data_IF_095384184706
#
_entry.id   IF_095384184706
#
_cell.length_a   1.000
_cell.length_b   1.000
_cell.length_c   1.000
_cell.angle_alpha   90.00
_cell.angle_beta   90.00
_cell.angle_gamma   90.00
#
_symmetry.space_group_name_H-M   'P 1'
#
loop_
_entity.id
_entity.type
_entity.pdbx_description
1 polymer ?
#
# COMPACT_ATOMS: atom_id res chain seq x y z
N UNK A 1 13.54 13.95 -2.63
CA UNK A 1 13.60 13.03 -3.41
C UNK A 1 12.26 11.92 -2.65
N UNK A 2 11.73 10.91 -3.23
CA UNK A 2 10.47 10.11 -2.90
C UNK A 2 11.14 9.08 -1.36
N UNK A 3 10.02 8.93 -0.55
CA UNK A 3 10.74 7.95 0.24
C UNK A 3 10.26 6.83 -0.02
N UNK A 4 11.09 5.75 0.77
CA UNK A 4 11.43 4.33 0.24
C UNK A 4 10.44 3.66 0.08
N UNK A 5 8.77 4.12 0.89
CA UNK A 5 7.95 3.41 0.80
C UNK A 5 6.80 3.81 -0.02
N UNK A 6 7.12 4.89 -0.95
CA UNK A 6 6.53 5.43 -2.24
C UNK A 6 7.45 4.62 -2.80
N UNK A 7 8.80 4.21 -3.22
CA UNK A 7 9.29 3.40 -4.00
C UNK A 7 8.66 2.14 -4.33
N UNK A 8 8.31 1.30 -3.04
CA UNK A 8 7.22 0.26 -3.07
C UNK A 8 6.53 0.20 -3.80
N UNK A 9 5.24 1.31 -3.23
CA UNK A 9 4.13 1.56 -3.84
C UNK A 9 4.39 1.84 -5.51
N UNK A 10 5.18 2.47 -6.02
CA UNK A 10 5.92 2.91 -8.00
C UNK A 10 6.27 1.09 -8.14
N UNK A 11 6.98 0.35 -7.37
CA UNK A 11 7.61 -0.72 -7.85
C UNK A 11 6.15 -1.59 -7.88
N UNK A 12 5.21 -1.84 -7.04
CA UNK A 12 4.27 -2.71 -7.25
C UNK A 12 2.96 -2.16 -8.42
N UNK A 13 2.99 -0.41 -8.54
CA UNK A 13 2.11 0.03 -9.65
C UNK A 13 2.78 -0.22 -11.12
N UNK A 14 4.46 -0.23 -11.53
CA UNK A 14 4.89 -0.08 -12.63
C UNK A 14 5.09 -1.84 -13.27
N UNK A 15 5.07 -2.53 -12.52
CA UNK A 15 5.43 -3.83 -12.91
C UNK A 15 6.92 -4.47 -12.38
N UNK A 16 7.22 -4.60 -11.45
CA UNK A 16 8.53 -5.39 -11.68
C UNK A 16 9.50 -4.77 -12.50
N UNK A 17 9.91 -3.47 -12.41
CA UNK A 17 11.39 -2.87 -13.18
C UNK A 17 12.65 -2.89 -12.59
N UNK A 18 13.49 -3.78 -13.14
CA UNK A 18 14.68 -4.55 -12.09
C UNK A 18 15.57 -3.39 -12.11
N UNK A 19 15.73 -2.13 -13.09
CA UNK A 19 16.85 -1.21 -13.83
C UNK A 19 17.10 -0.25 -12.57
N UNK A 20 16.30 0.23 -11.13
CA UNK A 20 16.33 1.12 -10.70
C UNK A 20 16.80 -0.10 -8.86
N UNK A 21 17.00 -1.09 -8.49
CA UNK A 21 17.16 -1.82 -7.55
C UNK A 21 18.39 -1.55 -6.78
N UNK A 22 19.30 -1.51 -7.12
CA UNK A 22 21.03 -0.77 -7.37
C UNK A 22 20.81 0.03 -6.25
N UNK A 23 20.59 0.99 -7.24
CA UNK A 23 20.41 2.54 -6.57
C UNK A 23 19.38 2.98 -5.13
N UNK A 24 18.28 2.55 -5.18
CA UNK A 24 17.43 2.42 -4.00
C UNK A 24 18.08 1.09 -3.20
N UNK A 25 18.62 0.24 -3.13
CA UNK A 25 18.99 -0.49 -1.82
C UNK A 25 20.53 0.01 -1.45
N UNK A 26 21.26 0.97 -2.23
CA UNK A 26 22.06 2.00 -1.61
C UNK A 26 21.45 2.94 -1.03
N UNK A 27 20.23 3.35 -1.42
CA UNK A 27 19.37 4.41 -0.47
C UNK A 27 18.83 4.32 0.18
N UNK A 28 18.30 2.93 0.42
CA UNK A 28 17.77 2.69 2.34
C UNK A 28 18.86 1.98 2.78
N UNK A 29 20.39 1.68 1.99
CA UNK A 29 21.70 1.31 3.40
C UNK A 29 21.55 2.90 3.46
N UNK A 30 21.52 3.91 2.92
CA UNK A 30 22.23 5.33 3.75
C UNK A 30 21.11 5.84 4.00
N UNK A 31 19.66 5.51 4.12
CA UNK A 31 18.91 6.44 5.08
C UNK A 31 18.95 5.53 6.49
N UNK A 32 19.14 4.45 6.47
CA UNK A 32 19.01 3.33 7.42
C UNK A 32 20.29 3.07 8.11
N UNK A 33 21.48 3.56 7.51
CA UNK A 33 23.09 2.90 7.90
C UNK A 33 23.01 3.11 9.35
N UNK A 34 23.77 2.37 10.22
CA UNK A 34 24.24 1.97 11.19
C UNK A 34 25.33 3.39 11.35
N UNK A 35 24.87 4.19 12.45
CA UNK A 35 25.86 5.57 13.05
C UNK A 35 27.46 4.98 12.59
N UNK A 36 27.72 3.52 12.63
CA UNK A 36 29.68 3.92 11.89
C UNK A 36 29.90 3.73 10.59
N UNK A 37 28.98 3.64 9.66
CA UNK A 37 29.07 3.72 8.45
C UNK A 37 29.06 5.19 7.81
N UNK A 38 27.94 5.94 8.35
CA UNK A 38 27.97 7.26 8.25
C UNK A 38 28.97 8.32 8.54
N UNK A 39 29.72 7.60 10.02
CA UNK A 39 30.77 8.49 10.75
C UNK A 39 32.09 8.08 9.38
N UNK A 40 32.13 6.71 9.33
CA UNK A 40 33.12 6.87 8.30
C UNK A 40 33.07 7.49 6.52
N UNK A 41 32.05 7.52 6.18
CA UNK A 41 32.07 8.28 4.94
C UNK A 41 31.86 9.90 5.38
N UNK A 42 31.67 10.37 6.49
CA UNK A 42 31.76 11.58 6.89
C UNK A 42 33.63 12.03 6.94
N UNK A 43 33.78 11.09 7.97
CA UNK A 43 35.52 10.70 8.28
C UNK A 43 35.73 11.66 6.48
N UNK A 44 36.02 10.31 5.71
CA UNK A 44 36.30 10.41 4.66
C UNK A 44 35.81 11.99 3.24
N UNK A 45 34.79 12.22 3.75
CA UNK A 45 34.56 13.83 3.33
C UNK A 45 35.49 15.11 4.00
N UNK A 46 36.00 14.84 5.19
CA UNK A 46 36.31 16.18 5.80
C UNK A 46 38.03 15.99 5.45
N UNK A 47 38.05 15.04 4.85
CA UNK A 47 39.83 14.82 4.45
C UNK A 47 39.88 15.50 3.27
N UNK A 48 38.94 16.24 2.32
CA UNK A 48 38.62 17.37 1.51
C UNK A 48 38.87 18.54 2.02
N UNK A 49 40.19 19.35 1.89
CA UNK A 49 40.29 20.62 2.71
C UNK A 49 39.79 21.69 1.49
N UNK A 50 38.39 22.10 1.37
CA UNK A 50 38.03 22.85 1.35
C UNK A 50 36.19 23.21 1.25
N UNK A 51 35.64 22.81 2.85
CA UNK A 51 34.19 23.37 3.28
C UNK A 51 34.20 24.24 4.21
N UNK A 52 33.61 25.05 4.13
CA UNK A 52 33.42 26.26 5.12
C UNK A 52 32.74 25.54 6.14
N UNK A 53 33.05 26.24 7.91
CA UNK A 53 32.34 24.83 9.09
C UNK A 53 30.96 25.63 9.18
N UNK A 54 30.51 26.94 8.39
CA UNK A 54 29.07 26.70 7.91
C UNK A 54 28.65 25.80 7.41
N UNK A 55 29.11 25.05 6.28
CA UNK A 55 28.43 24.16 5.46
C UNK A 55 28.61 22.93 6.10
N UNK A 56 29.46 22.36 7.08
CA UNK A 56 29.76 21.57 8.22
C UNK A 56 28.37 21.51 9.50
N UNK A 57 28.15 22.62 9.64
CA UNK A 57 27.54 23.18 10.68
C UNK A 57 25.95 22.88 9.98
N UNK A 58 25.61 23.16 9.14
CA UNK A 58 24.10 23.19 8.22
C UNK A 58 24.15 21.75 7.72
N UNK A 59 24.94 21.20 7.60
CA UNK A 59 24.91 19.70 6.96
C UNK A 59 24.88 18.54 8.20
N UNK A 60 25.57 19.23 9.69
CA UNK A 60 24.88 18.67 10.35
C UNK A 60 23.69 18.44 11.22
N UNK A 61 23.31 19.69 11.27
CA UNK A 61 21.65 20.42 11.31
C UNK A 61 20.58 19.37 10.39
N UNK A 62 21.31 19.26 9.28
CA UNK A 62 20.01 18.35 8.10
C UNK A 62 20.09 16.81 8.33
N UNK A 63 21.22 16.59 8.80
CA UNK A 63 21.43 14.90 9.20
C UNK A 63 21.20 14.80 10.57
N UNK A 64 21.09 15.93 11.56
CA UNK A 64 20.70 15.54 12.67
C UNK A 64 19.03 15.60 12.71
N UNK A 65 18.21 16.42 11.50
CA UNK A 65 16.87 16.42 11.69
C UNK A 65 16.58 15.20 10.94
N UNK A 66 17.48 14.70 10.17
CA UNK A 66 16.79 13.58 9.34
C UNK A 66 16.10 12.42 10.53
N UNK A 67 15.26 12.26 10.94
CA UNK A 67 14.42 10.78 11.28
C UNK A 67 14.57 9.41 11.10
N UNK A 68 15.87 8.83 11.44
CA UNK A 68 16.49 7.53 11.11
C UNK A 68 15.82 6.27 11.37
N UNK A 69 14.85 5.88 11.10
CA UNK A 69 14.57 4.88 11.47
C UNK A 69 15.24 3.58 11.33
N UNK A 70 15.26 2.89 12.24
CA UNK A 70 16.02 1.26 11.55
C UNK A 70 15.23 0.73 10.40
N UNK A 71 15.87 -0.50 9.98
CA UNK A 71 15.27 -1.22 8.74
C UNK A 71 14.14 -1.87 9.22
N UNK A 72 14.19 -2.37 10.25
CA UNK A 72 13.28 -3.63 10.91
C UNK A 72 11.71 -2.43 11.36
N UNK A 73 11.77 -1.59 11.43
CA UNK A 73 10.62 -0.47 11.74
C UNK A 73 9.64 -0.37 10.19
N UNK A 74 10.60 -0.25 9.03
CA UNK A 74 10.39 -0.02 7.96
C UNK A 74 9.71 -1.34 7.31
N UNK A 75 10.48 -2.58 7.80
CA UNK A 75 9.93 -3.29 7.45
C UNK A 75 8.45 -4.07 7.93
N UNK A 76 8.35 -4.20 9.14
CA UNK A 76 6.89 -3.91 10.15
C UNK A 76 6.09 -3.12 9.16
N UNK A 77 6.33 -1.93 9.07
CA UNK A 77 5.20 -1.44 8.83
C UNK A 77 5.05 -2.03 7.11
N UNK A 78 5.64 -2.00 6.91
CA UNK A 78 5.16 -2.53 4.91
C UNK A 78 4.89 -3.49 4.78
N UNK A 79 5.54 -4.54 5.45
CA UNK A 79 5.34 -5.86 5.49
C UNK A 79 3.41 -6.34 5.14
N UNK A 80 2.61 -6.00 6.15
CA UNK A 80 1.42 -6.09 5.79
C UNK A 80 0.92 -5.60 4.77
N UNK A 81 1.22 -4.47 4.12
CA UNK A 81 0.81 -3.78 3.07
C UNK A 81 0.94 -4.62 1.80
N UNK A 82 2.09 -5.05 1.72
CA UNK A 82 2.55 -6.23 0.97
C UNK A 82 1.88 -6.90 0.43
N UNK A 83 1.62 -8.06 1.85
CA UNK A 83 1.27 -9.15 2.13
C UNK A 83 -0.65 -8.80 1.62
N UNK A 84 -1.01 -7.89 2.16
CA UNK A 84 -2.29 -8.08 1.71
C UNK A 84 -2.07 -7.72 0.26
N UNK A 85 -1.76 -6.80 -0.61
CA UNK A 85 -1.55 -7.02 -2.00
C UNK A 85 -1.31 -7.78 -2.50
N UNK A 86 -0.78 -8.73 -2.13
CA UNK A 86 -0.23 -10.55 -2.83
C UNK A 86 -1.47 -11.36 -2.55
N UNK A 87 -1.97 -11.12 -1.48
CA UNK A 87 -3.23 -12.05 -1.10
C UNK A 87 -4.24 -11.31 -2.17
N UNK A 88 -4.70 -9.79 -2.48
CA UNK A 88 -5.45 -9.86 -3.73
C UNK A 88 -5.08 -10.44 -5.11
N UNK A 89 -3.74 -10.37 -5.42
CA UNK A 89 -3.39 -11.00 -6.25
C UNK A 89 -3.76 -12.16 -6.27
N UNK A 90 -3.52 -13.22 -5.81
CA UNK A 90 -4.04 -14.39 -5.84
C UNK A 90 -5.70 -15.21 -6.07
N UNK A 91 -6.47 -13.80 -4.93
CA UNK A 91 -7.40 -13.71 -5.61
C UNK A 91 -8.34 -13.23 -6.67
N UNK A 92 -7.08 -12.33 -7.58
CA UNK A 92 -7.63 -12.10 -8.82
C UNK A 92 -7.10 -13.18 -9.94
N UNK A 93 -6.63 -14.41 -9.47
CA UNK A 93 -6.26 -15.56 -10.14
C UNK A 93 -7.87 -16.41 -10.44
N UNK A 94 -7.35 -17.27 -11.52
CA UNK A 94 -8.66 -18.32 -11.96
C UNK A 94 -8.65 -19.08 -10.73
N UNK A 95 -8.19 -19.55 -9.48
CA UNK A 95 -8.84 -20.01 -8.57
C UNK A 95 -9.91 -19.45 -7.89
N UNK A 96 -9.99 -18.13 -7.85
CA UNK A 96 -11.15 -17.32 -7.29
C UNK A 96 -11.97 -17.13 -8.21
N UNK A 97 -11.82 -17.26 -9.59
CA UNK A 97 -13.14 -16.88 -10.84
C UNK A 97 -14.11 -17.29 -10.49
N UNK A 98 -15.22 -16.49 -11.34
CA UNK A 98 -17.13 -17.23 -10.91
C UNK A 98 -17.12 -18.31 -11.10
N UNK A 99 -16.32 -19.20 -12.46
CA UNK A 99 -16.53 -19.83 -12.67
C UNK A 99 -16.24 -21.15 -11.58
N UNK A 100 -14.94 -20.96 -10.56
CA UNK A 100 -15.03 -21.73 -9.69
C UNK A 100 -15.78 -21.52 -8.89
N UNK A 101 -15.73 -20.28 -7.86
CA UNK A 101 -16.80 -20.01 -6.73
C UNK A 101 -18.57 -19.88 -6.94
N UNK A 102 -18.67 -20.22 -8.47
CA UNK A 102 -20.32 -20.66 -8.27
C UNK A 102 -20.54 -21.82 -7.56
N UNK A 103 -19.87 -23.08 -8.21
CA UNK A 103 -19.68 -24.06 -7.61
C UNK A 103 -20.01 -24.54 -5.92
N UNK A 104 -19.27 -23.64 -5.34
CA UNK A 104 -19.49 -23.84 -4.01
C UNK A 104 -21.02 -23.05 -3.44
N UNK A 105 -21.68 -21.95 -3.78
CA UNK A 105 -22.63 -21.42 -3.71
C UNK A 105 -24.31 -22.62 -4.74
N UNK A 106 -23.69 -22.87 -5.21
CA UNK A 106 -24.53 -24.12 -5.77
C UNK A 106 -24.65 -25.53 -5.38
N UNK A 107 -23.69 -25.72 -4.32
CA UNK A 107 -24.08 -27.20 -3.61
C UNK A 107 -24.23 -26.34 -2.17
N UNK A 108 -23.99 -25.55 -1.40
CA UNK A 108 -24.11 -24.89 -0.05
C UNK A 108 -25.59 -24.07 -0.30
N UNK A 109 -26.15 -23.01 -0.91
CA UNK A 109 -27.29 -22.17 -0.82
C UNK A 109 -27.93 -23.27 -0.77
N UNK A 110 -28.64 -24.08 -1.16
CA UNK A 110 -30.07 -24.74 -1.83
C UNK A 110 -29.94 -25.90 -0.59
N UNK A 111 -28.97 -26.09 -0.02
CA UNK A 111 -28.87 -26.91 1.50
C UNK A 111 -29.34 -26.14 2.82
N UNK A 112 -28.97 -24.92 2.68
CA UNK A 112 -29.55 -23.65 3.56
C UNK A 112 -30.97 -23.42 3.51
N UNK A 113 -30.62 -22.89 1.93
CA UNK A 113 -32.13 -22.14 1.49
C UNK A 113 -32.92 -22.83 0.71
N UNK A 114 -33.71 -24.01 0.67
CA UNK A 114 -34.10 -24.51 -0.39
C UNK A 114 -35.17 -23.78 -1.08
N UNK A 115 -35.97 -22.95 -1.12
CA UNK A 115 -36.43 -22.03 -1.45
C UNK A 115 -35.58 -21.10 -2.45
N UNK A 116 -34.61 -20.99 -2.43
CA UNK A 116 -33.86 -19.94 -3.29
C UNK A 116 -34.13 -20.52 -5.19
N UNK A 117 -34.08 -19.84 -5.87
CA UNK A 117 -34.11 -20.26 -7.12
C UNK A 117 -32.61 -20.30 -7.46
N UNK A 118 -32.18 -20.75 -8.68
CA UNK A 118 -30.85 -20.98 -9.13
C UNK A 118 -30.51 -19.06 -9.41
N UNK A 119 -31.65 -18.04 -10.10
CA UNK A 119 -31.05 -16.93 -10.28
C UNK A 119 -30.92 -16.28 -9.21
N UNK A 120 -31.15 -16.40 -8.22
CA UNK A 120 -31.25 -16.08 -6.64
C UNK A 120 -29.24 -16.36 -6.70
N UNK A 121 -29.37 -17.56 -6.03
CA UNK A 121 -28.34 -17.97 -5.99
C UNK A 121 -27.30 -17.18 -6.50
N UNK A 122 -27.04 -17.19 -7.83
CA UNK A 122 -25.92 -16.43 -8.90
C UNK A 122 -26.08 -15.06 -8.68
N UNK A 123 -27.34 -14.20 -8.20
CA UNK A 123 -27.02 -12.72 -7.62
C UNK A 123 -26.49 -12.63 -6.26
N UNK A 124 -26.60 -13.81 -5.35
CA UNK A 124 -25.92 -13.80 -3.99
C UNK A 124 -24.50 -13.88 -4.47
N UNK A 125 -24.37 -15.03 -5.24
CA UNK A 125 -22.62 -14.71 -5.49
C UNK A 125 -22.16 -13.45 -6.09
N UNK A 126 -22.77 -13.20 -7.11
CA UNK A 126 -22.24 -12.07 -7.85
C UNK A 126 -22.25 -10.63 -7.01
N UNK A 127 -23.07 -10.53 -5.68
CA UNK A 127 -23.14 -9.65 -4.97
C UNK A 127 -22.02 -9.91 -3.82
N UNK A 128 -21.40 -11.01 -3.57
CA UNK A 128 -20.77 -11.42 -2.53
C UNK A 128 -19.36 -11.56 -3.01
N UNK A 129 -18.95 -11.56 -4.06
CA UNK A 129 -17.74 -11.08 -5.08
C UNK A 129 -17.46 -9.63 -4.90
N UNK A 130 -18.65 -8.73 -5.49
CA UNK A 130 -18.10 -7.47 -5.33
C UNK A 130 -18.35 -6.89 -3.89
N UNK A 131 -18.96 -7.38 -2.81
CA UNK A 131 -18.35 -6.94 -1.90
C UNK A 131 -17.50 -7.41 -0.96
N UNK A 132 -16.88 -8.58 -1.78
CA UNK A 132 -14.98 -8.38 -1.40
C UNK A 132 -14.05 -7.93 -2.19
N UNK A 133 -14.41 -7.59 -3.34
CA UNK A 133 -13.33 -6.89 -4.30
C UNK A 133 -13.47 -5.04 -3.05
N UNK A 134 -14.62 -5.00 -2.94
CA UNK A 134 -14.45 -3.61 -2.09
C UNK A 134 -14.21 -4.07 -1.00
N UNK A 135 -14.27 -5.26 -0.33
CA UNK A 135 -13.95 -5.40 0.95
C UNK A 135 -11.77 -5.11 1.24
N UNK A 136 -11.21 -5.96 0.23
CA UNK A 136 -9.92 -6.29 -0.27
C UNK A 136 -9.56 -4.95 -0.46
N UNK A 137 -10.19 -3.99 -1.22
CA UNK A 137 -9.65 -2.48 -0.80
C UNK A 137 -9.52 -2.04 -0.35
N UNK A 138 -10.72 -1.78 0.41
CA UNK A 138 -10.79 -1.09 1.68
C UNK A 138 -9.62 -1.48 2.74
N UNK A 139 -9.66 -2.64 3.51
CA UNK A 139 -7.88 -2.89 4.17
C UNK A 139 -6.80 -2.94 3.59
N UNK A 140 -6.73 -2.71 2.20
CA UNK A 140 -5.86 -2.24 1.82
C UNK A 140 -4.97 -0.91 2.13
N UNK A 141 -6.14 0.04 1.84
CA UNK A 141 -6.42 1.32 1.94
C UNK A 141 -5.77 1.52 3.37
N UNK A 142 -6.54 1.00 4.65
CA UNK A 142 -6.25 0.95 5.70
C UNK A 142 -4.77 0.80 5.91
N UNK A 143 -4.10 -0.22 5.56
CA UNK A 143 -2.94 -0.36 6.04
C UNK A 143 -1.78 0.09 5.42
N UNK A 144 -1.98 1.13 3.90
CA UNK A 144 -1.61 1.93 3.52
C UNK A 144 -1.54 3.07 4.23
N UNK A 145 -2.96 3.73 4.57
CA UNK A 145 -2.82 4.71 5.73
C UNK A 145 -1.85 4.30 6.49
N UNK A 146 -1.86 3.47 7.33
CA UNK A 146 -0.83 3.24 8.16
C UNK A 146 0.40 3.24 7.96
N UNK A 147 0.83 2.62 7.18
CA UNK A 147 2.34 2.69 6.55
C UNK A 147 2.80 4.05 6.05
N UNK A 148 1.88 4.53 5.10
CA UNK A 148 2.41 6.12 4.82
C UNK A 148 2.44 7.04 5.92
N UNK A 149 1.23 7.13 7.01
CA UNK A 149 1.45 7.65 8.01
C UNK A 149 2.53 7.71 9.44
N UNK A 150 3.05 6.83 9.27
CA UNK A 150 4.16 6.04 9.65
C UNK A 150 5.23 6.60 9.07
N UNK A 151 5.42 6.69 8.13
CA UNK A 151 6.76 7.10 7.67
C UNK A 151 7.48 8.88 6.85
N UNK A 152 5.88 9.35 6.96
CA UNK A 152 5.29 10.73 6.47
C UNK A 152 4.81 11.55 7.49
N UNK A 153 5.47 11.16 8.87
CA UNK A 153 5.05 11.44 9.99
C UNK A 153 5.09 12.93 10.48
N UNK A 154 5.45 13.78 9.52
CA UNK A 154 5.81 15.58 9.77
C UNK A 154 5.02 16.13 8.66
N UNK A 155 4.82 15.74 7.60
CA UNK A 155 3.37 16.56 6.71
C UNK A 155 2.42 16.25 6.60
N UNK A 156 1.65 17.29 6.70
CA UNK A 156 0.16 17.54 6.46
C UNK A 156 -0.38 16.03 6.20
N UNK A 157 -1.58 15.61 6.38
CA UNK A 157 -2.62 14.69 6.43
C UNK A 157 -2.88 14.08 4.37
N UNK A 158 -2.70 15.59 3.91
CA UNK A 158 -3.26 15.77 2.84
C UNK A 158 -2.45 14.91 1.47
N UNK A 159 -0.98 14.76 2.04
CA UNK A 159 -0.07 13.71 1.29
C UNK A 159 -0.22 12.38 1.24
N UNK A 160 -0.49 11.45 2.18
CA UNK A 160 -0.96 10.23 2.56
C UNK A 160 -2.11 9.95 2.08
N UNK A 161 -3.30 10.76 2.47
CA UNK A 161 -4.34 10.71 0.99
C UNK A 161 -4.56 10.96 0.19
N UNK A 162 -3.74 11.14 -0.27
CA UNK A 162 -3.23 11.47 -1.90
C UNK A 162 -2.93 10.29 -2.34
N UNK A 163 -1.69 9.75 -1.79
CA UNK A 163 -0.81 9.15 -2.11
C UNK A 163 -1.82 7.88 -2.00
N UNK A 164 -2.65 7.64 -0.99
CA UNK A 164 -3.47 6.33 -0.29
C UNK A 164 -4.70 5.97 -1.72
N UNK A 165 -5.21 7.20 -2.14
CA UNK A 165 -6.31 6.77 -3.05
C UNK A 165 -5.88 6.59 -4.37
N UNK A 166 -4.68 7.30 -4.79
CA UNK A 166 -3.62 6.93 -6.29
C UNK A 166 -3.26 6.13 -6.60
N UNK A 167 -2.64 5.35 -5.23
CA UNK A 167 -2.27 3.51 -5.43
C UNK A 167 -3.51 2.70 -5.60
N UNK A 168 -4.42 3.06 -4.96
CA UNK A 168 -5.60 1.98 -4.97
C UNK A 168 -6.12 2.41 -6.42
N UNK A 169 -6.16 3.14 -6.80
CA UNK A 169 -6.61 3.50 -8.35
C UNK A 169 -5.69 2.72 -8.91
N UNK A 170 -4.61 2.81 -9.25
CA UNK A 170 -3.62 2.49 -9.83
C UNK A 170 -3.39 0.73 -9.92
N UNK A 171 -3.70 -0.21 -8.59
CA UNK A 171 -3.29 -1.47 -8.07
C UNK A 171 -5.00 -1.63 -8.44
N UNK A 172 -5.80 -0.91 -8.38
CA UNK A 172 -7.24 -2.08 -8.97
C UNK A 172 -6.94 -1.57 -10.69
N UNK A 173 -6.58 -1.06 -11.51
CA UNK A 173 -6.70 -0.35 -12.93
C UNK A 173 -5.35 -1.93 -13.08
N UNK A 174 -4.24 -2.33 -12.41
CA UNK A 174 -3.36 -3.46 -12.53
C UNK A 174 -3.96 -4.13 -12.52
N UNK A 175 -4.22 -4.49 -11.50
CA UNK A 175 -5.54 -6.06 -11.26
C UNK A 175 -6.36 -6.40 -12.43
N UNK A 176 -7.31 -5.51 -13.03
CA UNK A 176 -7.91 -5.41 -13.88
C UNK A 176 -6.97 -5.74 -15.30
N UNK A 177 -6.29 -4.88 -15.26
CA UNK A 177 -5.57 -5.70 -16.81
C UNK A 177 -4.77 -6.69 -16.32
N UNK A 178 -4.27 -7.15 -15.09
CA UNK A 178 -3.87 -8.84 -15.19
C UNK A 178 -5.09 -9.69 -14.94
N UNK A 179 -6.15 -9.70 -15.00
CA UNK A 179 -7.59 -10.29 -15.29
C UNK A 179 -7.61 -10.48 -16.60
N UNK A 180 -7.26 -9.29 -17.26
CA UNK A 180 -7.67 -9.24 -19.12
C UNK A 180 -7.02 -10.34 -19.11
N UNK A 181 -5.81 -10.94 -18.62
CA UNK A 181 -5.42 -12.23 -19.33
C UNK A 181 -5.12 -13.75 -18.84
N UNK A 182 -6.32 -14.04 -17.98
CA UNK A 182 -6.63 -14.85 -17.39
C UNK A 182 -8.16 -14.95 -18.11
N UNK A 183 -8.29 -16.15 -18.62
CA UNK A 183 -9.41 -16.89 -19.35
C UNK A 183 -10.93 -17.10 -19.12
N UNK A 184 -10.86 -17.31 -17.48
CA UNK A 184 -11.77 -17.34 -17.06
C UNK A 184 -12.23 -15.89 -16.27
N UNK A 185 -11.85 -14.85 -16.15
CA UNK A 185 -12.16 -14.03 -15.73
C UNK A 185 -12.46 -12.89 -16.77
N UNK A 186 -13.25 -11.66 -16.32
CA UNK A 186 -13.34 -10.31 -17.35
C UNK A 186 -13.25 -9.29 -17.07
N UNK A 187 -12.04 -9.21 -17.56
CA UNK A 187 -12.05 -7.29 -16.87
C UNK A 187 -13.05 -6.36 -17.32
N UNK A 188 -13.17 -5.20 -16.22
CA UNK A 188 -14.44 -4.89 -15.85
C UNK A 188 -14.43 -3.53 -14.95
N UNK A 189 -14.31 -2.16 -15.85
CA UNK A 189 -14.59 -1.35 -15.33
C UNK A 189 -15.05 -0.99 -14.17
N UNK A 190 -16.00 -1.57 -14.02
CA UNK A 190 -17.22 -1.60 -13.26
C UNK A 190 -16.54 -1.98 -11.70
N UNK A 191 -15.53 -3.19 -12.15
CA UNK A 191 -14.37 -3.51 -10.53
C UNK A 191 -13.70 -2.99 -10.09
N UNK A 192 -12.76 -2.15 -11.10
CA UNK A 192 -11.79 -0.85 -10.62
C UNK A 192 -12.49 0.36 -9.98
N UNK A 193 -14.11 0.87 -10.12
CA UNK A 193 -15.07 1.25 -9.75
C UNK A 193 -15.15 1.21 -8.08
N UNK A 194 -15.58 0.26 -7.97
CA UNK A 194 -16.14 -0.69 -6.72
C UNK A 194 -15.00 -0.56 -5.78
N UNK A 195 -13.44 -1.19 -6.23
CA UNK A 195 -12.28 -1.19 -5.97
C UNK A 195 -11.74 0.27 -5.62
N UNK A 196 -11.60 0.90 -6.39
CA UNK A 196 -11.47 2.62 -5.63
C UNK A 196 -12.52 2.76 -4.66
N UNK A 197 -13.69 2.52 -4.96
CA UNK A 197 -14.61 2.80 -3.98
C UNK A 197 -14.07 2.26 -2.34
N UNK A 198 -14.30 1.23 -2.41
CA UNK A 198 -13.54 0.72 -1.04
C UNK A 198 -12.24 1.31 -0.44
N UNK A 199 -11.47 1.25 -1.88
CA UNK A 199 -10.12 2.13 -1.29
C UNK A 199 -10.35 3.42 -0.38
N UNK A 200 -11.12 4.54 -1.20
CA UNK A 200 -11.56 5.93 -0.93
C UNK A 200 -12.14 5.33 0.84
N UNK A 201 -13.23 4.78 1.03
CA UNK A 201 -13.77 4.08 2.32
C UNK A 201 -12.58 3.69 3.69
N UNK A 202 -11.86 3.28 3.07
CA UNK A 202 -10.94 2.92 4.12
C UNK A 202 -9.76 3.83 4.39
N UNK A 203 -9.54 4.70 3.20
CA UNK A 203 -8.90 5.96 3.61
C UNK A 203 -9.57 7.21 4.39
N UNK A 204 -10.72 7.15 3.88
CA UNK A 204 -11.50 7.85 5.09
C UNK A 204 -11.69 8.01 6.17
N UNK A 205 -12.16 6.60 6.56
CA UNK A 205 -12.04 5.93 8.05
C UNK A 205 -10.83 6.19 9.01
N UNK A 206 -9.46 5.82 7.98
CA UNK A 206 -8.28 6.09 8.77
C UNK A 206 -7.97 7.36 8.86
N UNK A 207 -8.59 8.31 7.93
CA UNK A 207 -8.64 9.86 8.30
C UNK A 207 -9.52 10.12 9.95
N UNK A 208 -10.57 10.25 9.60
CA UNK A 208 -11.94 10.39 10.77
C UNK A 208 -11.09 9.77 11.94
N UNK A 209 -10.60 8.12 12.39
CA UNK A 209 -10.13 7.53 13.17
C UNK A 209 -8.39 8.67 13.79
N UNK A 210 -8.06 8.98 13.34
CA UNK A 210 -6.75 9.89 13.90
C UNK A 210 -6.92 11.29 13.90
N UNK A 211 -8.26 11.89 13.35
CA UNK A 211 -8.98 13.41 13.90
C UNK A 211 -9.52 13.11 14.98
N UNK A 212 -10.05 12.77 15.52
CA UNK A 212 -10.50 11.99 16.54
C UNK A 212 -9.82 11.64 18.36
N UNK A 213 -8.73 11.29 17.66
CA UNK A 213 -7.78 10.60 18.71
C UNK A 213 -6.75 11.94 18.85
N UNK A 214 -6.56 13.01 17.79
CA UNK A 214 -5.97 14.26 18.36
C UNK A 214 -6.81 15.16 19.00
N UNK A 215 -8.19 15.26 18.70
CA UNK A 215 -9.35 16.11 19.57
C UNK A 215 -9.34 15.63 21.27
N UNK A 216 -9.66 14.57 21.32
CA UNK A 216 -9.74 13.67 22.73
C UNK A 216 -8.01 14.24 23.42
N UNK A 217 -7.14 13.91 22.61
CA UNK A 217 -5.28 14.08 23.84
C UNK A 217 -5.60 15.82 23.88
N UNK A 218 -6.01 16.68 23.03
CA UNK A 218 -6.22 17.98 23.43
C UNK A 218 -7.60 19.06 23.33
N UNK A 219 -8.37 18.40 24.06
CA UNK A 219 -9.45 19.50 24.81
C UNK A 219 -8.96 21.08 25.12
N UNK A 220 -10.10 21.52 24.41
CA UNK A 220 -10.27 23.33 24.42
C UNK A 220 -10.09 23.81 25.84
#
# INVERSE_FOLDING_TARGET
MPSPGINVILCFIGGFFPQHTAAYMNFIHYRYANRSSILNAFALALTRPTRSVTFAKAFRRRMASTDRRPITEFFWNWAPVILWASLIFVFSTEIFSAAHTAGIFEALLPQLFPWLSAGEIQRIHAVTRKLGHFSEYFVLALLLMRALRNEIRNESIGRPLLLSIVFTILYAASDEFHQSFVPSRSASVFDVMIDTTGGICGTLLSYLRNHRTKTLSNPP
#
